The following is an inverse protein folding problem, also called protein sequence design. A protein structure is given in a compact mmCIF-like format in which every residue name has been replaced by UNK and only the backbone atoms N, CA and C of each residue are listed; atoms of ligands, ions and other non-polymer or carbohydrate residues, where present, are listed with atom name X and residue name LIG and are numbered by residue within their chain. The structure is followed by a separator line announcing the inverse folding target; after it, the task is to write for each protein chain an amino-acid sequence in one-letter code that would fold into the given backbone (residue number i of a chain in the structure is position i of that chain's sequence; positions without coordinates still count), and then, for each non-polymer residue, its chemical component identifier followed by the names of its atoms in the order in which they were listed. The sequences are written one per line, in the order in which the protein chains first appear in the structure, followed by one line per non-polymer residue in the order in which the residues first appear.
data_IF_052050519676
#
_entry.id   IF_052050519676
#
_cell.length_a   1.000
_cell.length_b   1.000
_cell.length_c   1.000
_cell.angle_alpha   90.00
_cell.angle_beta   90.00
_cell.angle_gamma   90.00
#
_symmetry.space_group_name_H-M   'P 1'
#
loop_
_entity.id
_entity.type
_entity.pdbx_description
1 polymer ?
#
# COMPACT_ATOMS: atom_id res chain seq x y z
N UNK A 1 -34.38 18.48 11.81
CA UNK A 1 -33.92 18.77 12.88
C UNK A 1 -33.88 20.50 13.12
N UNK A 2 -33.76 21.13 14.41
CA UNK A 2 -33.40 22.37 15.45
C UNK A 2 -32.11 22.00 15.70
N UNK A 3 -31.77 23.53 15.18
CA UNK A 3 -30.30 23.62 15.59
C UNK A 3 -29.97 24.49 17.35
N UNK A 4 -29.13 23.91 17.61
CA UNK A 4 -28.80 24.68 19.21
C UNK A 4 -28.37 25.75 18.72
N UNK A 5 -28.51 26.91 19.99
CA UNK A 5 -28.19 28.32 20.11
C UNK A 5 -26.50 28.53 19.17
N UNK A 6 -25.92 27.78 19.15
CA UNK A 6 -24.32 27.44 18.05
C UNK A 6 -25.07 27.21 16.21
N UNK A 7 -25.70 27.19 16.10
CA UNK A 7 -26.22 26.43 14.86
C UNK A 7 -26.00 25.55 14.38
N UNK A 8 -25.86 24.53 14.92
CA UNK A 8 -25.08 23.21 15.30
C UNK A 8 -26.51 22.06 15.95
N UNK A 9 -26.99 20.78 14.74
CA UNK A 9 -27.78 20.13 15.15
C UNK A 9 -26.82 18.50 14.36
N UNK A 10 -27.16 17.37 15.15
CA UNK A 10 -27.29 16.21 15.22
C UNK A 10 -28.50 15.42 15.31
N UNK A 11 -27.93 14.21 14.19
CA UNK A 11 -29.40 13.40 14.60
C UNK A 11 -28.90 12.00 14.16
N UNK A 12 -29.64 10.54 14.76
CA UNK A 12 -28.77 9.46 14.23
C UNK A 12 -29.90 9.05 13.30
N UNK A 13 -29.39 8.28 12.75
CA UNK A 13 -30.18 7.33 11.44
C UNK A 13 -30.02 5.67 11.46
N UNK A 14 -30.64 4.90 11.16
CA UNK A 14 -29.84 3.74 11.75
C UNK A 14 -30.47 2.86 10.26
N UNK A 15 -29.01 2.09 9.40
CA UNK A 15 -29.12 1.65 8.22
C UNK A 15 -30.34 0.66 8.33
N UNK A 16 -30.53 -0.17 6.88
CA UNK A 16 -31.93 -1.08 7.05
C UNK A 16 -30.69 -2.35 7.26
N UNK A 17 -31.67 -2.95 7.53
CA UNK A 17 -30.90 -3.90 7.65
C UNK A 17 -30.67 -5.58 6.55
N UNK A 18 -31.27 -4.80 5.48
CA UNK A 18 -31.17 -5.31 4.23
C UNK A 18 -30.61 -4.67 3.35
N UNK A 19 -30.36 -3.61 3.84
CA UNK A 19 -29.49 -3.00 2.51
C UNK A 19 -28.27 -3.72 2.24
N UNK A 20 -27.68 -3.29 0.92
CA UNK A 20 -26.80 -3.86 0.57
C UNK A 20 -25.33 -3.41 0.94
N UNK A 21 -24.16 -3.88 0.80
CA UNK A 21 -23.00 -3.69 1.07
C UNK A 21 -22.89 -2.60 -0.22
N UNK A 22 -21.84 -1.36 0.33
CA UNK A 22 -21.15 -0.31 -0.95
C UNK A 22 -21.23 0.84 -0.37
N UNK A 23 -21.30 1.81 -1.41
CA UNK A 23 -20.63 3.41 -1.06
C UNK A 23 -22.03 4.13 -1.08
N UNK A 24 -22.27 4.36 0.09
CA UNK A 24 -23.44 5.28 0.71
C UNK A 24 -23.17 6.54 0.67
N UNK A 25 -23.83 7.82 -0.13
CA UNK A 25 -24.31 9.38 0.29
C UNK A 25 -25.15 9.32 1.08
N UNK A 26 -25.37 10.58 2.29
CA UNK A 26 -26.38 11.30 2.30
C UNK A 26 -25.77 12.87 2.32
N UNK A 27 -27.23 13.11 1.95
CA UNK A 27 -27.16 14.64 1.23
C UNK A 27 -28.77 15.79 2.03
N UNK A 28 -28.30 16.64 1.94
CA UNK A 28 -29.38 17.48 2.35
C UNK A 28 -30.22 18.35 1.72
N UNK A 29 -29.47 17.95 0.41
CA UNK A 29 -30.54 18.27 -0.95
C UNK A 29 -30.81 20.12 -1.35
N UNK A 30 -29.55 20.73 -0.42
CA UNK A 30 -29.14 21.87 -0.40
C UNK A 30 -27.71 22.70 -0.78
N UNK A 31 -26.77 20.66 -0.57
CA UNK A 31 -25.57 21.00 -1.58
C UNK A 31 -24.38 20.45 -0.26
N UNK A 32 -25.13 20.22 0.96
CA UNK A 32 -23.77 19.54 1.88
C UNK A 32 -24.24 18.06 1.29
N UNK A 33 -23.37 17.23 1.57
CA UNK A 33 -23.20 15.43 1.41
C UNK A 33 -21.99 15.37 1.75
N UNK A 34 -22.29 13.55 2.41
CA UNK A 34 -21.38 12.85 3.29
C UNK A 34 -21.22 11.87 2.87
N UNK A 35 -20.04 11.10 2.25
CA UNK A 35 -19.90 9.21 2.18
C UNK A 35 -19.72 8.89 3.08
N UNK A 36 -19.66 7.28 3.04
CA UNK A 36 -19.64 6.52 4.03
C UNK A 36 -19.84 4.86 3.54
N UNK A 37 -18.70 3.72 3.55
CA UNK A 37 -18.76 2.97 3.04
C UNK A 37 -19.14 1.75 3.95
N UNK A 38 -20.73 0.99 4.09
CA UNK A 38 -21.25 -0.05 4.28
C UNK A 38 -20.86 -1.20 4.02
N UNK A 39 -20.12 -2.12 4.54
CA UNK A 39 -19.50 -3.20 4.56
C UNK A 39 -19.53 -4.27 5.53
N UNK A 40 -20.01 -5.27 5.06
CA UNK A 40 -20.04 -6.83 5.93
C UNK A 40 -18.65 -7.03 6.66
N UNK A 41 -18.25 -6.88 7.39
CA UNK A 41 -17.03 -7.16 8.33
C UNK A 41 -16.94 -8.85 8.65
N UNK A 42 -15.94 -9.33 7.68
CA UNK A 42 -16.03 -10.45 7.72
C UNK A 42 -14.32 -10.63 8.70
N UNK A 43 -14.43 -11.58 10.02
CA UNK A 43 -13.49 -11.39 9.93
C UNK A 43 -11.81 -12.06 9.21
N UNK A 44 -10.60 -11.75 9.21
CA UNK A 44 -9.94 -12.23 7.93
C UNK A 44 -9.74 -13.93 8.83
N UNK A 45 -9.53 -14.57 7.81
CA UNK A 45 -9.31 -16.17 8.25
C UNK A 45 -7.50 -16.31 8.12
N UNK A 46 -7.32 -15.93 7.46
CA UNK A 46 -5.55 -16.13 6.70
C UNK A 46 -4.69 -14.83 6.95
N UNK A 47 -3.51 -14.74 6.52
CA UNK A 47 -2.64 -13.66 6.16
C UNK A 47 -1.75 -14.14 5.45
N UNK A 48 -1.19 -13.17 4.28
CA UNK A 48 0.03 -13.09 3.44
C UNK A 48 0.80 -12.21 4.27
N UNK A 49 2.08 -12.76 4.27
CA UNK A 49 3.44 -12.26 4.66
C UNK A 49 4.53 -12.67 3.47
N UNK A 50 5.13 -11.32 3.43
CA UNK A 50 6.36 -11.01 2.48
C UNK A 50 8.13 -10.84 3.62
N UNK A 51 8.61 -11.71 3.20
CA UNK A 51 9.85 -11.33 4.32
C UNK A 51 10.30 -10.06 3.71
N UNK A 52 11.44 -10.01 4.44
CA UNK A 52 12.05 -8.59 4.55
C UNK A 52 12.96 -8.73 3.48
N UNK A 53 13.71 -8.38 2.13
CA UNK A 53 15.02 -8.88 1.84
C UNK A 53 16.07 -7.61 2.04
N UNK A 54 16.94 -8.53 2.31
CA UNK A 54 18.20 -8.30 3.37
C UNK A 54 19.36 -8.85 2.71
N UNK A 55 19.25 -9.24 1.55
CA UNK A 55 20.53 -9.51 0.29
C UNK A 55 20.35 -8.38 -0.84
N UNK A 56 21.65 -7.89 -0.58
CA UNK A 56 22.32 -7.10 -1.71
C UNK A 56 21.29 -7.25 -3.24
N UNK A 57 21.11 -5.72 -3.77
CA UNK A 57 20.38 -6.47 -5.34
C UNK A 57 20.96 -4.67 -5.99
N UNK A 58 21.22 -5.08 -6.98
CA UNK A 58 21.64 -3.39 -8.27
C UNK A 58 20.66 -3.93 -9.08
N UNK A 59 20.74 -2.69 -10.42
CA UNK A 59 19.83 -2.55 -11.51
C UNK A 59 20.33 -3.49 -12.41
N UNK A 60 19.80 -4.39 -13.21
CA UNK A 60 19.68 -5.57 -14.05
C UNK A 60 19.35 -6.82 -12.95
N UNK A 61 19.45 -6.74 -12.08
CA UNK A 61 18.95 -7.97 -11.25
C UNK A 61 17.84 -8.44 -11.08
N UNK A 62 17.58 -9.88 -10.46
CA UNK A 62 16.31 -10.38 -10.41
C UNK A 62 16.02 -10.85 -9.22
N UNK A 63 15.34 -10.02 -8.07
CA UNK A 63 15.04 -10.47 -6.98
C UNK A 63 13.83 -11.33 -6.75
N UNK A 64 14.37 -12.91 -5.84
CA UNK A 64 13.59 -13.38 -5.63
C UNK A 64 12.74 -13.83 -4.17
N UNK A 65 11.35 -13.11 -4.12
CA UNK A 65 11.04 -13.15 -2.51
C UNK A 65 9.67 -14.19 -2.75
N UNK A 66 10.51 -14.88 -1.63
CA UNK A 66 9.44 -16.21 -1.08
C UNK A 66 8.51 -16.16 -0.02
N UNK A 67 6.99 -15.95 -0.59
CA UNK A 67 6.31 -15.19 0.56
C UNK A 67 5.48 -16.66 1.05
N UNK A 68 4.34 -16.01 2.08
CA UNK A 68 3.82 -17.48 2.53
C UNK A 68 2.24 -17.07 2.82
N UNK A 69 1.16 -18.00 3.03
CA UNK A 69 -0.37 -17.84 3.59
C UNK A 69 -0.43 -18.59 4.07
N UNK A 70 -0.99 -18.01 5.20
CA UNK A 70 -1.15 -19.24 6.50
C UNK A 70 -2.52 -18.43 6.94
N UNK A 71 -3.28 -19.28 7.55
CA UNK A 71 -4.45 -18.71 8.90
C UNK A 71 -4.01 -18.30 9.98
N UNK A 72 -4.47 -17.74 10.56
CA UNK A 72 -4.15 -17.58 11.97
C UNK A 72 -4.07 -18.40 12.69
N UNK A 73 -4.57 -19.37 12.58
CA UNK A 73 -4.48 -21.08 13.38
C UNK A 73 -3.16 -21.76 12.91
N UNK A 74 -2.35 -21.34 12.07
CA UNK A 74 -0.70 -21.74 11.50
C UNK A 74 -0.97 -22.64 10.42
N UNK A 75 -2.40 -22.87 9.81
CA UNK A 75 -2.36 -23.48 8.70
C UNK A 75 -2.12 -23.33 7.56
N UNK A 76 -1.34 -24.19 6.41
CA UNK A 76 -0.72 -23.27 5.22
C UNK A 76 -2.06 -23.06 4.22
N UNK A 77 -2.38 -21.94 3.94
CA UNK A 77 -3.45 -21.87 2.33
C UNK A 77 -2.58 -22.87 1.32
N UNK A 78 -2.93 -23.46 1.09
CA UNK A 78 -2.83 -24.73 0.09
C UNK A 78 -3.35 -24.57 -1.27
N UNK A 79 -3.08 -24.27 -2.41
CA UNK A 79 -3.60 -23.92 -3.60
C UNK A 79 -4.54 -23.01 -3.91
N UNK A 80 -4.00 -21.77 -2.81
CA UNK A 80 -4.44 -20.31 -3.49
C UNK A 80 -3.74 -19.74 -4.42
N UNK A 81 -4.50 -18.98 -4.95
CA UNK A 81 -4.36 -17.89 -6.35
C UNK A 81 -3.38 -17.20 -6.08
N UNK A 82 -2.53 -16.86 -6.15
CA UNK A 82 -1.53 -15.61 -6.30
C UNK A 82 -1.52 -15.18 -7.36
N UNK A 83 -2.02 -13.73 -7.22
CA UNK A 83 -1.93 -12.69 -8.36
C UNK A 83 -1.22 -11.64 -7.62
N UNK A 84 0.31 -11.04 -8.71
CA UNK A 84 0.76 -10.32 -8.50
C UNK A 84 1.28 -8.98 -9.35
N UNK A 85 1.25 -8.19 -9.00
CA UNK A 85 1.80 -6.50 -9.85
C UNK A 85 2.85 -6.27 -9.59
N UNK A 86 4.05 -6.41 -10.34
CA UNK A 86 5.40 -5.47 -9.61
C UNK A 86 5.46 -4.07 -10.77
N UNK A 87 5.70 -2.51 -9.70
CA UNK A 87 5.45 -1.59 -10.59
C UNK A 87 6.66 -1.23 -9.77
N UNK A 88 7.45 0.10 -11.17
CA UNK A 88 8.45 0.96 -10.54
C UNK A 88 7.99 2.50 -10.17
N UNK A 89 7.98 2.62 -9.21
CA UNK A 89 7.71 4.40 -8.55
C UNK A 89 8.74 4.94 -8.52
N UNK A 90 8.44 6.36 -8.83
CA UNK A 90 9.99 7.08 -8.64
C UNK A 90 9.55 8.12 -7.12
N UNK A 91 10.36 8.26 -6.52
CA UNK A 91 10.67 8.52 -5.52
C UNK A 91 11.18 10.35 -5.69
N UNK A 92 10.01 11.08 -5.35
CA UNK A 92 10.47 12.99 -4.87
C UNK A 92 10.95 12.91 -3.95
N UNK A 93 12.16 13.04 -3.54
CA UNK A 93 12.79 13.40 -2.24
C UNK A 93 12.60 14.93 -2.46
N UNK A 94 11.92 15.83 -2.68
CA UNK A 94 11.97 17.11 -3.09
C UNK A 94 10.87 18.23 -2.63
N UNK A 95 11.60 18.81 -1.64
CA UNK A 95 10.92 20.26 -1.80
C UNK A 95 9.11 20.11 -1.57
N UNK A 96 8.21 20.43 -0.66
CA UNK A 96 7.02 20.50 -0.38
C UNK A 96 6.41 21.47 -1.35
N UNK A 97 6.67 21.79 -2.14
CA UNK A 97 5.96 22.67 -2.98
C UNK A 97 5.90 22.15 -4.18
N UNK A 98 6.11 20.80 -4.70
CA UNK A 98 5.94 19.77 -5.93
C UNK A 98 4.87 18.47 -5.38
N UNK A 99 3.98 19.40 -4.91
CA UNK A 99 3.00 18.35 -4.53
C UNK A 99 2.44 18.01 -5.67
N UNK A 100 1.82 17.13 -6.16
CA UNK A 100 0.84 16.74 -7.25
C UNK A 100 1.22 15.88 -8.49
N UNK A 101 2.44 16.10 -8.77
CA UNK A 101 2.37 15.39 -10.48
C UNK A 101 2.62 13.81 -9.87
N UNK A 102 2.21 13.16 -9.42
CA UNK A 102 2.52 11.76 -9.84
C UNK A 102 3.20 11.65 -10.95
N UNK A 103 4.01 10.98 -11.41
CA UNK A 103 4.08 10.25 -12.67
C UNK A 103 3.75 8.61 -12.60
N UNK A 104 3.26 8.39 -13.38
CA UNK A 104 2.08 6.58 -13.88
C UNK A 104 2.95 5.57 -12.98
N UNK A 105 2.59 4.96 -12.30
CA UNK A 105 3.29 3.83 -11.40
C UNK A 105 4.12 2.91 -12.92
N UNK A 106 5.37 2.74 -13.44
CA UNK A 106 5.52 2.03 -14.26
C UNK A 106 5.57 0.39 -14.19
N UNK A 107 4.32 -0.29 -14.62
CA UNK A 107 4.13 -2.23 -14.59
C UNK A 107 5.51 -2.36 -15.20
N UNK A 108 5.74 -3.31 -14.19
CA UNK A 108 7.38 -4.19 -15.04
C UNK A 108 7.01 -5.26 -14.92
N UNK A 109 6.23 -6.24 -14.27
CA UNK A 109 6.22 -7.42 -14.68
C UNK A 109 4.54 -7.92 -13.96
N UNK A 110 3.78 -8.61 -14.09
CA UNK A 110 2.40 -9.00 -13.91
C UNK A 110 2.43 -10.32 -13.97
N UNK A 111 1.50 -11.40 -12.95
CA UNK A 111 1.33 -12.67 -13.30
C UNK A 111 0.75 -13.25 -12.38
N UNK A 112 0.15 -14.57 -12.85
CA UNK A 112 -0.81 -15.27 -11.77
C UNK A 112 0.60 -16.60 -11.46
N UNK A 113 0.19 -17.13 -10.47
CA UNK A 113 0.76 -18.49 -9.60
C UNK A 113 -0.36 -18.95 -8.65
N UNK A 114 0.34 -20.36 -7.84
CA UNK A 114 -0.62 -20.43 -6.81
C UNK A 114 0.26 -21.10 -6.00
N UNK A 115 -0.23 -20.99 -4.53
CA UNK A 115 0.82 -21.56 -3.15
C UNK A 115 0.91 -22.89 -3.47
N UNK A 116 2.04 -23.47 -2.73
CA UNK A 116 2.00 -24.82 -2.73
C UNK A 116 1.82 -25.59 -1.63
N UNK A 117 1.74 -26.69 -1.09
CA UNK A 117 1.44 -27.42 0.23
C UNK A 117 1.67 -26.84 1.31
N UNK A 118 2.45 -26.24 1.23
CA UNK A 118 2.92 -25.25 2.71
C UNK A 118 2.72 -24.12 2.62
N UNK A 119 2.15 -23.42 1.70
CA UNK A 119 1.58 -22.38 1.89
C UNK A 119 2.53 -20.98 1.36
N UNK A 120 3.59 -21.93 0.28
CA UNK A 120 4.67 -20.87 0.06
C UNK A 120 3.96 -20.69 -1.23
N UNK A 121 4.79 -19.30 -1.88
CA UNK A 121 4.72 -18.95 -3.26
C UNK A 121 5.90 -17.97 -3.19
N UNK A 122 6.51 -17.93 -4.77
CA UNK A 122 7.41 -17.09 -5.62
C UNK A 122 6.92 -15.80 -6.19
N UNK A 123 7.73 -14.99 -6.09
CA UNK A 123 7.46 -14.11 -6.80
C UNK A 123 9.12 -13.50 -7.15
N UNK A 124 9.49 -12.97 -8.47
CA UNK A 124 10.33 -12.37 -9.19
C UNK A 124 10.44 -11.02 -9.29
N UNK A 125 11.03 -9.99 -8.55
CA UNK A 125 11.52 -8.67 -8.90
C UNK A 125 12.04 -8.43 -9.64
N UNK A 126 12.17 -8.09 -11.13
CA UNK A 126 12.97 -7.62 -12.09
C UNK A 126 13.50 -5.53 -11.38
N UNK A 127 14.66 -5.53 -10.77
CA UNK A 127 15.19 -4.77 -10.26
C UNK A 127 15.62 -3.73 -11.51
N UNK A 128 14.96 -3.10 -12.56
CA UNK A 128 15.41 -2.25 -13.28
C UNK A 128 14.81 -0.73 -13.11
N UNK A 129 15.85 0.27 -13.59
CA UNK A 129 15.90 1.57 -13.65
C UNK A 129 15.34 2.05 -15.26
N UNK A 130 15.06 3.02 -15.27
CA UNK A 130 14.29 3.89 -16.34
C UNK A 130 15.64 3.64 -17.52
N UNK A 131 14.98 3.18 -18.65
CA UNK A 131 15.77 3.26 -19.72
C UNK A 131 16.16 5.05 -19.80
N UNK A 132 17.51 5.38 -20.70
CA UNK A 132 17.71 7.08 -21.12
C UNK A 132 18.28 7.12 -19.61
N UNK A 133 19.14 6.85 -19.54
CA UNK A 133 19.66 7.19 -17.71
C UNK A 133 19.22 8.44 -16.68
N UNK A 134 18.01 8.25 -16.70
CA UNK A 134 17.18 9.29 -15.71
C UNK A 134 18.07 8.48 -14.64
N UNK A 135 18.43 9.91 -13.50
CA UNK A 135 18.86 9.41 -12.23
C UNK A 135 18.07 10.06 -11.46
N UNK A 136 17.70 9.19 -10.30
CA UNK A 136 16.60 9.36 -9.51
C UNK A 136 17.08 7.65 -8.37
N UNK A 137 15.79 7.91 -7.61
CA UNK A 137 15.40 7.39 -6.65
C UNK A 137 14.07 6.86 -6.80
N UNK A 138 14.20 5.14 -6.88
CA UNK A 138 12.68 4.35 -7.18
C UNK A 138 12.98 3.52 -6.17
N UNK A 139 10.92 3.31 -5.76
CA UNK A 139 10.50 1.99 -5.84
C UNK A 139 10.24 1.03 -6.36
N UNK A 140 10.48 -0.31 -6.47
CA UNK A 140 10.36 -1.64 -7.05
C UNK A 140 9.32 -2.36 -6.06
N UNK A 141 7.97 -1.79 -6.33
CA UNK A 141 6.61 -2.46 -5.19
C UNK A 141 5.86 -3.48 -6.26
N UNK A 142 6.13 -4.87 -5.10
CA UNK A 142 5.43 -6.25 -5.71
C UNK A 142 4.05 -6.04 -4.44
N UNK A 143 3.24 -5.98 -5.25
CA UNK A 143 1.46 -6.09 -4.65
C UNK A 143 1.36 -7.48 -5.21
N UNK A 144 0.76 -8.33 -3.92
CA UNK A 144 0.65 -9.56 -4.04
C UNK A 144 -1.10 -9.59 -3.46
N UNK A 145 -1.74 -10.19 -4.47
CA UNK A 145 -2.84 -11.25 -3.62
C UNK A 145 -3.27 -12.53 -3.55
N UNK A 146 -3.85 -13.03 -2.71
CA UNK A 146 -3.83 -14.17 -2.38
C UNK A 146 -5.61 -14.55 -2.56
N UNK A 147 -6.25 -15.42 -3.23
CA UNK A 147 -7.51 -16.08 -3.00
C UNK A 147 -7.62 -17.31 -2.43
N UNK A 148 -7.94 -17.87 -1.43
CA UNK A 148 -8.56 -18.99 -1.31
C UNK A 148 -9.72 -19.82 -1.95
N UNK A 149 -9.32 -20.91 -2.08
CA UNK A 149 -10.44 -21.94 -2.22
C UNK A 149 -12.01 -21.53 -1.87
N UNK A 150 -12.01 -20.61 -0.85
CA UNK A 150 -13.72 -19.85 -0.18
C UNK A 150 -13.77 -18.77 -0.89
N UNK A 151 -13.04 -18.11 -1.96
CA UNK A 151 -12.83 -16.77 -2.29
C UNK A 151 -12.51 -15.77 -1.46
N UNK A 152 -11.92 -15.92 -0.80
CA UNK A 152 -11.19 -14.83 0.17
C UNK A 152 -10.31 -14.50 -0.42
N UNK A 153 -9.95 -13.12 -0.12
CA UNK A 153 -8.77 -12.43 -0.67
C UNK A 153 -7.82 -11.52 0.28
N UNK A 154 -6.51 -11.71 0.39
CA UNK A 154 -5.71 -11.07 1.25
C UNK A 154 -4.50 -10.41 0.16
N UNK A 155 -3.71 -9.39 0.77
CA UNK A 155 -3.14 -8.16 0.02
C UNK A 155 -2.08 -8.20 0.70
N UNK A 156 -0.78 -8.44 0.23
CA UNK A 156 0.61 -7.87 0.57
C UNK A 156 1.73 -6.93 -0.29
N UNK A 157 2.30 -6.42 0.24
CA UNK A 157 2.78 -4.98 -0.26
C UNK A 157 4.58 -5.36 -0.28
N UNK A 158 5.18 -5.29 -1.02
CA UNK A 158 6.69 -5.15 -0.44
C UNK A 158 7.50 -4.23 -1.67
N UNK A 159 8.11 -3.34 -0.74
CA UNK A 159 9.08 -2.03 -1.33
C UNK A 159 9.95 -2.21 -1.23
N UNK A 160 11.05 -2.13 -2.11
CA UNK A 160 12.04 -2.51 -2.33
C UNK A 160 13.29 -1.05 -2.91
N UNK A 161 13.95 -0.22 -2.46
CA UNK A 161 14.80 1.26 -2.93
C UNK A 161 15.45 0.72 -3.91
N UNK A 162 15.54 1.19 -4.71
CA UNK A 162 16.66 1.27 -6.44
C UNK A 162 16.53 2.30 -6.68
N UNK A 163 18.37 2.60 -6.99
CA UNK A 163 18.94 4.00 -7.23
C UNK A 163 20.16 3.71 -8.27
N UNK A 164 20.22 4.84 -9.03
CA UNK A 164 21.35 5.32 -9.61
C UNK A 164 22.47 6.26 -8.81
N UNK A 165 21.97 6.49 -8.14
CA UNK A 165 23.32 7.22 -7.05
C UNK A 165 23.56 7.08 -5.94
N UNK A 166 24.14 7.29 -5.75
CA UNK A 166 25.55 6.65 -5.06
C UNK A 166 25.62 7.11 -3.64
N UNK A 167 24.54 8.42 -3.05
CA UNK A 167 24.22 9.13 -2.20
C UNK A 167 22.88 9.39 -1.35
N UNK A 168 22.48 9.04 -0.59
CA UNK A 168 20.85 9.85 -0.29
C UNK A 168 21.35 10.40 1.35
N UNK A 169 20.78 11.59 1.23
CA UNK A 169 20.39 12.16 2.47
C UNK A 169 18.87 12.71 2.70
N UNK A 170 18.73 11.76 3.71
CA UNK A 170 17.66 12.19 4.47
C UNK A 170 17.21 13.31 5.56
N UNK A 171 16.47 13.91 5.80
CA UNK A 171 16.28 14.83 7.19
C UNK A 171 15.18 14.19 7.84
N UNK A 172 15.16 14.25 9.06
CA UNK A 172 14.03 13.40 9.95
C UNK A 172 13.94 14.90 10.67
N UNK A 173 12.56 15.08 10.03
CA UNK A 173 11.74 16.39 10.03
C UNK A 173 10.33 16.28 10.39
N UNK A 174 9.61 16.72 11.38
CA UNK A 174 8.26 16.42 11.81
C UNK A 174 7.07 17.65 10.59
N UNK A 175 6.09 17.00 10.20
CA UNK A 175 5.02 17.62 9.22
C UNK A 175 4.64 19.09 9.92
N UNK A 176 4.87 19.42 11.40
CA UNK A 176 4.72 20.25 11.86
C UNK A 176 5.38 20.97 13.44
N UNK A 177 6.33 21.98 13.40
CA UNK A 177 7.49 22.36 14.37
C UNK A 177 6.90 23.75 14.64
N UNK A 178 6.97 23.31 15.97
CA UNK A 178 6.82 25.27 16.78
C UNK A 178 8.14 25.90 16.38
N UNK A 179 7.71 27.25 16.27
CA UNK A 179 9.24 27.93 15.57
C UNK A 179 10.02 28.16 17.15
N UNK A 180 9.89 27.78 17.88
CA UNK A 180 10.69 27.70 19.65
C UNK A 180 10.85 26.66 19.93
N UNK A 181 10.78 25.33 19.77
CA UNK A 181 10.89 23.83 19.70
C UNK A 181 12.16 23.70 19.04
N UNK A 182 12.14 23.88 17.28
CA UNK A 182 13.49 23.36 16.82
C UNK A 182 14.89 22.93 17.54
N UNK A 183 15.00 22.54 18.07
CA UNK A 183 16.74 22.62 18.62
C UNK A 183 17.77 21.69 18.10
N UNK A 184 16.97 20.94 17.05
CA UNK A 184 18.50 20.15 15.92
C UNK A 184 17.46 19.77 14.85
N UNK A 185 18.29 19.28 13.63
CA UNK A 185 17.61 18.42 12.71
C UNK A 185 18.65 17.06 12.18
N UNK A 186 18.27 16.21 11.77
CA UNK A 186 19.47 15.49 11.72
C UNK A 186 19.30 14.58 10.46
N UNK A 187 20.50 14.98 9.68
CA UNK A 187 20.54 14.15 8.39
C UNK A 187 21.39 13.30 8.25
N UNK A 188 20.66 12.58 7.70
CA UNK A 188 21.50 10.95 7.49
C UNK A 188 22.20 10.84 6.13
N UNK A 189 23.04 10.91 5.54
CA UNK A 189 23.97 10.51 4.47
C UNK A 189 23.70 8.61 4.15
N UNK A 190 22.87 8.13 3.22
CA UNK A 190 23.18 6.81 3.16
C UNK A 190 23.45 5.94 1.71
#
# INVERSE_FOLDING_TARGET
LTTDAYGSASTDFTLPSDGLNGHYSLSDGKGAWQSFDVAEYKRPTFEVTLPKVTEKYQDGDTVVVKGTAKTYAGVPVSGGKVSYSISRKESYYGWWWRRGFGQDDITLSEGITTTDKEGHFVVELPMSLPEGGKRGFFHIIANVKITDAAGESHEAELSLPLSNRSTLFTCDMPDKILADSLKSMTFTQT
#
